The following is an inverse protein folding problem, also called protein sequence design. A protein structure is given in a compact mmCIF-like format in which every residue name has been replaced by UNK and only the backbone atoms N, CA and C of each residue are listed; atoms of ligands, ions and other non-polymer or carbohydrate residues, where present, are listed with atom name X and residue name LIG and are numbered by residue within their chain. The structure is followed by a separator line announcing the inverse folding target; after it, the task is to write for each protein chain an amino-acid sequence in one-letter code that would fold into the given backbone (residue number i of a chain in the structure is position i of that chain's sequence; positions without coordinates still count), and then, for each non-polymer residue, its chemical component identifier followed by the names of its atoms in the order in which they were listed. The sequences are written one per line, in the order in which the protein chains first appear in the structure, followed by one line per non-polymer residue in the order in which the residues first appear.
data_IF_575788459030
#
_entry.id   IF_575788459030
#
_cell.length_a   1.000
_cell.length_b   1.000
_cell.length_c   1.000
_cell.angle_alpha   90.00
_cell.angle_beta   90.00
_cell.angle_gamma   90.00
#
_symmetry.space_group_name_H-M   'P 1'
#
loop_
_entity.id
_entity.type
_entity.pdbx_description
1 polymer ?
#
# COMPACT_ATOMS: atom_id res chain seq x y z
N UNK A 1 -75.50 -6.98 7.35
CA UNK A 1 -75.41 -6.50 8.71
C UNK A 1 -74.44 -7.80 8.97
N UNK A 2 -74.68 -8.95 8.22
CA UNK A 2 -73.46 -10.09 8.72
C UNK A 2 -71.98 -10.12 7.82
N UNK A 3 -72.16 -9.41 7.14
CA UNK A 3 -70.86 -9.48 6.02
C UNK A 3 -69.23 -8.53 6.53
N UNK A 4 -69.92 -7.62 7.84
CA UNK A 4 -69.26 -6.82 8.30
C UNK A 4 -68.50 -7.46 9.81
N UNK A 5 -68.74 -8.35 10.07
CA UNK A 5 -68.78 -8.64 11.65
C UNK A 5 -67.51 -9.69 11.12
N UNK A 6 -67.15 -10.16 9.59
CA UNK A 6 -65.83 -11.27 9.48
C UNK A 6 -64.48 -10.44 9.33
N UNK A 7 -64.74 -8.79 8.88
CA UNK A 7 -63.91 -7.95 8.44
C UNK A 7 -63.20 -7.69 9.84
N UNK A 8 -63.74 -7.44 10.89
CA UNK A 8 -63.39 -6.83 12.41
C UNK A 8 -62.05 -7.81 12.49
N UNK A 9 -62.10 -9.02 13.15
CA UNK A 9 -60.96 -10.06 13.13
C UNK A 9 -59.97 -10.39 12.01
N UNK A 10 -60.25 -9.60 11.08
CA UNK A 10 -59.23 -9.77 9.53
C UNK A 10 -57.80 -8.76 10.30
N UNK A 11 -58.74 -7.78 10.28
CA UNK A 11 -58.12 -6.11 10.65
C UNK A 11 -57.23 -6.05 11.70
N UNK A 12 -57.44 -7.13 12.98
CA UNK A 12 -57.09 -7.48 14.41
C UNK A 12 -55.54 -8.38 14.37
N UNK A 13 -56.14 -9.33 13.47
CA UNK A 13 -54.29 -9.95 13.52
C UNK A 13 -53.77 -9.46 12.31
N UNK A 14 -54.11 -8.40 11.33
CA UNK A 14 -52.87 -7.67 10.48
C UNK A 14 -52.01 -6.81 11.67
N UNK A 15 -52.10 -6.09 12.48
CA UNK A 15 -51.80 -5.74 13.15
C UNK A 15 -50.86 -6.29 14.67
N UNK A 16 -51.01 -7.64 14.50
CA UNK A 16 -49.81 -8.25 15.63
C UNK A 16 -48.75 -8.42 14.71
N UNK A 17 -49.18 -8.04 13.32
CA UNK A 17 -47.87 -8.84 12.63
C UNK A 17 -46.68 -7.86 12.33
N UNK A 18 -46.07 -6.98 13.37
CA UNK A 18 -45.08 -5.85 13.16
C UNK A 18 -43.96 -6.42 14.35
N UNK A 19 -43.96 -7.15 14.89
CA UNK A 19 -42.51 -7.45 15.94
C UNK A 19 -41.70 -6.60 15.33
N UNK A 20 -41.15 -5.42 15.01
CA UNK A 20 -40.13 -4.88 14.83
C UNK A 20 -39.04 -5.51 15.81
N UNK A 21 -38.08 -6.33 14.94
CA UNK A 21 -37.00 -7.13 15.26
C UNK A 21 -36.40 -5.82 15.55
N UNK A 22 -35.95 -5.62 16.89
CA UNK A 22 -35.21 -5.16 17.54
C UNK A 22 -33.50 -5.84 17.09
N UNK A 23 -33.04 -4.69 16.12
CA UNK A 23 -31.29 -4.71 15.98
C UNK A 23 -30.88 -5.15 17.11
N UNK A 24 -30.02 -5.91 17.14
CA UNK A 24 -29.58 -6.54 18.55
C UNK A 24 -28.16 -5.30 18.62
N UNK A 25 -28.54 -4.50 19.55
CA UNK A 25 -27.25 -3.56 20.20
C UNK A 25 -26.13 -4.80 20.01
N UNK A 26 -24.98 -4.14 19.24
CA UNK A 26 -23.90 -4.83 19.92
C UNK A 26 -23.50 -4.63 21.39
N UNK A 27 -23.45 -5.50 22.39
CA UNK A 27 -23.20 -5.50 23.36
C UNK A 27 -21.21 -5.71 23.75
N UNK A 28 -21.06 -6.24 23.09
CA UNK A 28 -19.57 -6.61 23.01
C UNK A 28 -18.67 -5.64 23.32
N UNK A 29 -17.12 -5.69 23.92
CA UNK A 29 -16.27 -5.47 23.79
C UNK A 29 -15.40 -4.49 22.82
N UNK A 30 -14.92 -3.56 22.50
CA UNK A 30 -14.45 -2.92 21.76
C UNK A 30 -12.83 -3.35 21.25
N UNK A 31 -12.87 -3.53 20.13
CA UNK A 31 -11.07 -4.25 19.36
C UNK A 31 -11.01 -3.50 18.52
N UNK A 32 -9.64 -2.97 18.64
CA UNK A 32 -8.50 -2.32 17.66
C UNK A 32 -7.85 -3.39 17.56
N UNK A 33 -7.46 -3.66 15.84
CA UNK A 33 -6.86 -4.65 14.97
C UNK A 33 -6.18 -3.80 13.78
N UNK A 34 -5.47 -4.91 13.40
CA UNK A 34 -5.03 -4.00 11.70
C UNK A 34 -6.07 -4.97 10.52
N UNK A 35 -6.16 -4.07 9.83
CA UNK A 35 -7.43 -4.72 8.59
C UNK A 35 -6.46 -5.86 7.63
N UNK A 36 -7.29 -7.13 7.65
CA UNK A 36 -6.50 -8.45 7.16
C UNK A 36 -6.86 -7.88 5.60
N UNK A 37 -5.36 -7.94 4.76
CA UNK A 37 -6.24 -8.52 3.27
C UNK A 37 -6.64 -9.68 2.70
N UNK A 38 -6.90 -10.01 1.36
CA UNK A 38 -7.64 -10.81 0.98
C UNK A 38 -6.86 -12.01 1.55
N UNK A 39 -5.97 -12.68 1.78
CA UNK A 39 -5.13 -13.61 2.24
C UNK A 39 -5.43 -13.70 3.97
N UNK A 40 -6.25 -13.14 4.89
CA UNK A 40 -6.40 -13.26 6.02
C UNK A 40 -5.17 -13.20 6.61
N UNK A 41 -4.69 -11.69 6.62
CA UNK A 41 -3.31 -11.43 7.02
C UNK A 41 -3.58 -10.37 6.75
N UNK A 42 -2.76 -9.25 7.89
CA UNK A 42 -2.49 -7.99 7.56
C UNK A 42 -1.07 -7.62 7.15
N UNK A 43 -1.44 -7.07 5.92
CA UNK A 43 0.04 -7.12 5.06
C UNK A 43 -0.03 -6.04 4.49
N UNK A 44 0.88 -5.29 3.90
CA UNK A 44 1.36 -3.85 3.51
C UNK A 44 2.81 -4.05 2.81
N UNK A 45 2.61 -4.03 1.12
CA UNK A 45 3.92 -3.85 0.48
C UNK A 45 3.93 -2.47 -0.41
N UNK A 46 5.23 -2.14 0.05
CA UNK A 46 5.36 -0.97 -0.57
C UNK A 46 6.92 -0.79 -1.53
N UNK A 47 6.76 -0.78 -2.80
CA UNK A 47 8.10 -0.50 -3.48
C UNK A 47 8.53 0.56 -4.09
N UNK A 48 9.39 0.84 -4.19
CA UNK A 48 10.24 2.32 -4.15
C UNK A 48 10.30 2.46 -5.49
N UNK A 49 10.77 1.35 -6.56
CA UNK A 49 10.53 1.77 -7.79
C UNK A 49 9.49 1.56 -8.54
N UNK A 50 8.33 2.13 -7.94
CA UNK A 50 6.69 1.94 -8.40
C UNK A 50 6.28 3.15 -7.45
N UNK A 51 6.42 3.19 -6.08
CA UNK A 51 5.37 3.90 -5.34
C UNK A 51 5.86 5.35 -5.17
N UNK A 52 7.23 5.29 -5.06
CA UNK A 52 8.43 6.40 -4.90
C UNK A 52 9.12 6.95 -6.01
N UNK A 53 8.50 6.25 -7.44
CA UNK A 53 9.39 6.83 -8.27
C UNK A 53 9.72 8.06 -9.08
N UNK A 54 8.39 9.09 -8.57
CA UNK A 54 8.58 10.36 -8.48
C UNK A 54 9.60 11.03 -8.27
N UNK A 55 9.92 10.61 -6.62
CA UNK A 55 10.37 11.50 -5.88
C UNK A 55 11.84 11.43 -5.32
N UNK A 56 12.24 10.58 -5.91
CA UNK A 56 13.31 9.94 -5.62
C UNK A 56 13.85 9.93 -4.05
N UNK A 57 13.11 9.19 -3.63
CA UNK A 57 12.69 9.19 -2.03
C UNK A 57 13.65 8.06 -1.23
N UNK A 58 14.41 8.66 -0.53
CA UNK A 58 15.46 7.92 0.30
C UNK A 58 14.39 7.49 1.67
N UNK A 59 13.79 8.04 1.66
CA UNK A 59 12.69 7.08 2.73
C UNK A 59 11.44 7.01 2.26
N UNK A 60 10.06 6.30 3.13
CA UNK A 60 9.07 6.44 2.17
C UNK A 60 8.46 6.23 3.89
N UNK A 61 6.57 7.03 3.61
CA UNK A 61 5.89 6.89 4.89
C UNK A 61 4.46 5.77 4.46
N UNK A 62 5.01 4.82 5.10
CA UNK A 62 3.60 3.36 4.26
C UNK A 62 2.69 4.08 5.57
N UNK A 63 1.49 3.93 4.87
CA UNK A 63 -0.10 3.70 5.72
C UNK A 63 0.01 2.18 5.77
N UNK A 64 -0.01 1.89 7.09
CA UNK A 64 -0.96 0.79 7.08
C UNK A 64 -2.39 1.16 8.34
N UNK A 65 -3.72 0.60 7.78
CA UNK A 65 -4.93 0.47 8.44
C UNK A 65 -4.97 0.04 9.54
N UNK A 66 -5.57 0.47 10.50
CA UNK A 66 -6.34 0.11 11.92
C UNK A 66 -7.53 0.17 11.98
N UNK A 67 -7.94 -0.70 12.51
CA UNK A 67 -9.94 -0.81 13.08
C UNK A 67 -10.32 -1.17 13.91
N UNK A 68 -11.22 -0.81 14.23
CA UNK A 68 -12.08 -0.44 15.50
C UNK A 68 -13.22 -1.34 15.15
N UNK A 69 -13.40 -2.75 16.01
CA UNK A 69 -14.76 -3.20 15.71
C UNK A 69 -15.34 -2.89 17.37
N UNK A 70 -16.81 -2.22 17.18
CA UNK A 70 -17.21 -1.76 18.51
C UNK A 70 -18.07 -0.58 18.43
N UNK A 71 -18.12 -0.18 19.48
CA UNK A 71 -18.70 1.47 19.31
C UNK A 71 -17.68 2.35 18.40
N UNK A 72 -18.18 3.71 18.02
CA UNK A 72 -17.26 4.77 17.73
C UNK A 72 -16.53 5.34 18.79
N UNK A 73 -14.99 5.40 19.31
CA UNK A 73 -14.63 6.13 20.08
C UNK A 73 -15.06 7.61 20.55
N UNK A 74 -15.57 7.44 22.18
CA UNK A 74 -15.92 8.97 22.14
C UNK A 74 -14.76 10.56 22.34
N UNK A 75 -13.64 9.78 22.45
CA UNK A 75 -12.62 10.31 22.82
C UNK A 75 -11.59 10.30 21.68
N UNK A 76 -10.17 10.79 21.76
CA UNK A 76 -9.10 10.07 20.78
C UNK A 76 -8.29 9.13 22.11
N UNK A 77 -7.36 8.52 21.02
CA UNK A 77 -6.89 6.87 22.78
C UNK A 77 -5.57 6.74 21.49
N UNK A 78 -4.43 6.64 22.41
CA UNK A 78 -3.58 5.75 21.58
C UNK A 78 -3.50 4.63 21.15
N UNK A 79 -2.57 3.80 20.74
CA UNK A 79 -2.73 2.65 19.80
C UNK A 79 -0.85 2.83 20.09
N UNK A 80 -0.42 1.79 20.66
CA UNK A 80 1.04 1.46 21.40
C UNK A 80 1.87 -0.29 20.35
N UNK A 81 2.71 0.04 20.20
CA UNK A 81 2.53 -0.92 19.03
C UNK A 81 4.78 -0.99 19.25
N UNK A 82 4.82 -2.55 18.84
CA UNK A 82 6.05 -3.25 18.97
C UNK A 82 6.65 -3.63 17.95
N UNK A 83 8.15 -3.77 17.59
CA UNK A 83 8.95 -4.49 16.25
C UNK A 83 8.81 -6.15 17.03
N UNK A 84 8.30 -7.14 16.20
CA UNK A 84 8.82 -8.05 16.09
C UNK A 84 10.03 -8.76 15.77
N UNK A 85 11.19 -8.89 16.42
CA UNK A 85 12.32 -8.62 15.83
C UNK A 85 12.76 -10.45 15.32
N UNK A 86 11.94 -11.33 15.85
CA UNK A 86 12.04 -12.57 15.69
C UNK A 86 11.65 -13.11 13.80
N UNK A 87 10.58 -12.03 13.50
CA UNK A 87 10.11 -12.33 12.06
C UNK A 87 10.51 -10.66 11.05
N UNK A 88 10.99 -9.93 11.63
CA UNK A 88 11.52 -9.35 10.95
C UNK A 88 12.97 -9.03 10.66
N UNK A 89 13.17 -8.88 8.99
CA UNK A 89 14.26 -9.19 8.25
C UNK A 89 14.98 -7.78 8.54
N UNK A 90 14.50 -6.75 8.53
CA UNK A 90 14.73 -5.55 8.32
C UNK A 90 15.84 -5.12 9.73
N UNK A 91 16.89 -4.31 9.24
CA UNK A 91 17.65 -4.05 10.71
C UNK A 91 17.07 -2.50 10.83
N UNK A 92 17.64 -2.35 12.47
CA UNK A 92 17.30 -0.71 13.10
C UNK A 92 17.41 0.20 12.01
N UNK A 93 18.40 0.33 11.36
CA UNK A 93 18.57 1.25 10.23
C UNK A 93 17.56 1.76 9.06
N UNK A 94 17.16 0.81 8.96
CA UNK A 94 15.98 0.09 7.92
C UNK A 94 14.42 1.05 8.19
N UNK A 95 13.91 1.46 9.05
CA UNK A 95 13.02 2.34 9.23
C UNK A 95 12.96 2.70 10.96
N UNK A 96 11.86 3.75 11.20
CA UNK A 96 11.96 4.18 12.44
C UNK A 96 10.93 3.33 13.21
N UNK A 97 11.41 2.85 13.97
CA UNK A 97 10.78 2.20 15.16
C UNK A 97 9.29 2.85 15.28
N UNK A 98 8.13 2.18 15.31
CA UNK A 98 6.67 2.52 15.50
C UNK A 98 6.34 2.44 17.02
N UNK A 99 6.09 3.21 17.60
CA UNK A 99 5.63 3.08 19.54
C UNK A 99 4.54 3.56 18.94
N UNK A 100 3.70 4.33 18.91
CA UNK A 100 2.58 4.90 18.93
C UNK A 100 1.72 5.65 17.93
N UNK A 101 0.28 5.99 17.45
CA UNK A 101 -0.53 6.12 17.09
C UNK A 101 -1.88 6.84 17.43
N UNK A 102 -2.20 7.97 17.58
CA UNK A 102 -3.79 8.36 18.01
C UNK A 102 -4.58 7.66 17.25
N UNK A 103 -5.36 6.88 17.42
CA UNK A 103 -6.91 6.23 17.15
C UNK A 103 -7.94 7.68 17.44
N UNK A 104 -8.20 8.57 15.65
CA UNK A 104 -9.28 9.38 16.08
C UNK A 104 -11.00 9.41 16.98
N UNK A 105 -11.42 10.02 17.55
CA UNK A 105 -12.77 10.22 17.68
C UNK A 105 -13.63 9.73 16.83
N UNK A 106 -14.46 9.13 16.50
CA UNK A 106 -15.69 9.41 15.64
C UNK A 106 -15.33 8.44 14.76
N UNK A 107 -14.24 7.89 14.33
CA UNK A 107 -14.09 6.81 13.71
C UNK A 107 -13.72 5.26 13.84
N UNK A 108 -14.23 4.87 12.94
CA UNK A 108 -13.88 2.92 12.91
C UNK A 108 -12.44 2.34 12.15
N UNK A 109 -11.87 3.43 11.43
CA UNK A 109 -10.86 3.26 10.69
C UNK A 109 -9.72 4.87 11.21
N UNK A 110 -8.19 4.31 11.15
CA UNK A 110 -7.18 4.94 11.35
C UNK A 110 -6.19 4.56 11.05
N UNK A 111 -5.11 5.26 10.82
CA UNK A 111 -3.69 4.89 9.96
C UNK A 111 -2.73 5.33 10.75
N UNK A 112 -1.81 3.98 10.92
CA UNK A 112 -0.40 4.03 11.67
C UNK A 112 0.41 4.25 10.54
N UNK A 113 1.44 5.51 10.72
CA UNK A 113 2.15 5.77 9.44
C UNK A 113 3.90 4.76 9.83
N UNK A 114 4.42 4.03 8.69
CA UNK A 114 5.39 3.70 9.35
C UNK A 114 6.11 4.18 8.37
N UNK A 115 7.52 4.63 8.95
CA UNK A 115 8.61 5.11 8.05
C UNK A 115 9.70 4.33 8.06
N UNK A 116 9.69 4.18 6.53
CA UNK A 116 10.67 3.25 6.29
C UNK A 116 11.92 3.73 5.32
N UNK A 117 13.35 3.32 5.24
CA UNK A 117 14.40 3.87 4.58
C UNK A 117 14.82 3.11 3.37
N UNK A 118 15.32 3.62 2.21
CA UNK A 118 15.45 2.96 0.78
C UNK A 118 16.85 2.29 1.76
N UNK A 119 17.35 1.54 0.85
CA UNK A 119 19.29 0.84 0.68
C UNK A 119 18.91 0.47 -0.94
N UNK A 120 20.59 0.34 -1.27
CA UNK A 120 20.69 -0.09 -2.60
C UNK A 120 20.78 -1.97 -2.47
N UNK A 121 20.63 -2.51 -1.14
CA UNK A 121 20.16 -4.09 -1.09
C UNK A 121 18.71 -4.24 -1.66
N UNK A 122 18.33 -3.26 -1.52
CA UNK A 122 16.63 -3.66 -1.85
C UNK A 122 16.26 -3.98 -3.68
N UNK A 123 17.48 -3.57 -4.15
CA UNK A 123 17.87 -3.56 -5.64
C UNK A 123 17.50 -5.24 -5.98
N UNK A 124 18.24 -5.94 -5.06
CA UNK A 124 18.40 -7.63 -5.39
C UNK A 124 17.31 -7.84 -4.04
N UNK A 125 17.48 -7.92 -2.67
CA UNK A 125 16.52 -8.37 -1.49
C UNK A 125 15.43 -7.59 -0.96
N UNK A 126 14.52 -8.30 -0.94
CA UNK A 126 13.55 -7.27 0.15
C UNK A 126 13.73 -7.62 1.79
N UNK A 127 13.04 -6.46 1.98
CA UNK A 127 13.53 -6.33 3.79
C UNK A 127 11.20 -6.61 4.43
N UNK A 128 11.43 -7.44 5.05
CA UNK A 128 10.09 -7.66 5.96
C UNK A 128 10.36 -6.93 7.57
N UNK A 129 9.26 -6.16 7.53
CA UNK A 129 9.26 -5.29 8.98
C UNK A 129 8.03 -6.08 9.47
N UNK A 130 7.95 -6.37 10.52
CA UNK A 130 6.71 -6.73 11.05
C UNK A 130 6.59 -6.45 12.46
N UNK A 131 5.06 -5.32 12.69
CA UNK A 131 5.06 -4.41 13.39
C UNK A 131 3.67 -5.10 14.72
N UNK A 132 3.92 -5.34 15.52
CA UNK A 132 2.35 -5.71 16.64
C UNK A 132 1.81 -4.60 16.93
N UNK A 133 0.54 -4.60 17.39
CA UNK A 133 -0.66 -4.15 18.02
C UNK A 133 -0.24 -4.13 19.63
N UNK A 134 0.24 -3.90 20.59
CA UNK A 134 0.52 -4.35 22.19
C UNK A 134 -0.90 -3.88 22.41
N UNK A 135 -1.18 -2.64 22.38
CA UNK A 135 -2.28 -2.47 23.35
C UNK A 135 -3.03 -1.15 22.86
N UNK A 136 -4.29 -1.34 23.18
CA UNK A 136 -5.00 0.31 22.85
C UNK A 136 -5.03 0.94 24.24
N UNK A 137 -5.72 2.25 24.32
CA UNK A 137 -5.99 2.78 25.65
C UNK A 137 -7.11 2.83 26.09
N UNK A 138 -7.50 3.12 27.48
CA UNK A 138 -9.18 2.72 27.41
C UNK A 138 -9.57 1.54 27.58
N UNK A 139 -11.24 1.51 27.31
CA UNK A 139 -11.79 0.13 27.16
C UNK A 139 -10.99 -0.76 26.48
N UNK A 140 -10.86 -0.24 25.36
CA UNK A 140 -10.38 -0.95 23.65
C UNK A 140 -9.55 -1.95 24.04
N UNK A 141 -9.73 -3.37 23.36
CA UNK A 141 -9.01 -4.37 23.88
C UNK A 141 -8.35 -4.47 22.64
N UNK A 142 -6.80 -5.32 22.80
CA UNK A 142 -6.02 -5.68 21.21
C UNK A 142 -6.55 -7.14 21.07
N UNK A 143 -7.91 -8.31 21.39
CA UNK A 143 -7.90 -9.31 21.58
C UNK A 143 -9.54 -9.92 21.15
N UNK A 144 -9.58 -10.50 20.59
CA UNK A 144 -9.09 -11.70 20.32
C UNK A 144 -7.87 -11.27 18.92
N UNK A 145 -6.82 -12.50 19.22
CA UNK A 145 -5.38 -12.24 18.81
C UNK A 145 -5.19 -12.32 17.16
N UNK A 146 -6.31 -12.52 16.68
CA UNK A 146 -6.25 -12.24 14.87
C UNK A 146 -6.09 -10.81 14.49
N UNK A 147 -4.89 -10.27 13.58
CA UNK A 147 -4.59 -9.77 13.22
C UNK A 147 -3.94 -8.30 14.07
N UNK A 148 -3.06 -8.46 14.97
CA UNK A 148 -2.60 -7.97 15.82
C UNK A 148 -0.61 -7.82 15.46
N UNK A 149 -0.74 -8.05 14.45
CA UNK A 149 0.53 -7.80 13.69
C UNK A 149 0.53 -7.95 12.34
N UNK A 150 1.36 -6.94 11.84
CA UNK A 150 1.23 -6.66 10.16
C UNK A 150 2.62 -6.62 9.62
N UNK A 151 2.76 -7.60 8.71
CA UNK A 151 3.89 -7.97 7.67
C UNK A 151 3.98 -6.70 6.77
N UNK A 152 5.03 -5.84 6.54
CA UNK A 152 5.32 -5.12 5.72
C UNK A 152 6.52 -5.21 4.94
N UNK A 153 5.96 -5.36 3.93
CA UNK A 153 7.49 -5.54 2.57
C UNK A 153 7.28 -4.36 2.23
N UNK A 154 8.81 -4.80 1.86
CA UNK A 154 9.41 -3.40 1.56
C UNK A 154 10.56 -3.75 0.05
N UNK A 155 10.52 -3.44 -0.43
CA UNK A 155 11.40 -3.53 -2.07
C UNK A 155 11.51 -2.47 -2.68
N UNK A 156 12.33 -2.93 -3.96
CA UNK A 156 13.03 -1.75 -5.04
C UNK A 156 13.28 -2.10 -5.83
N UNK A 157 12.19 -2.87 -6.83
CA UNK A 157 12.46 -3.84 -7.85
C UNK A 157 10.84 -3.85 -8.54
N UNK A 158 12.24 -3.43 -10.24
CA UNK A 158 10.71 -3.94 -11.56
C UNK A 158 10.76 -5.48 -11.78
N UNK A 159 9.52 -5.87 -11.35
CA UNK A 159 9.57 -7.43 -11.31
C UNK A 159 9.54 -7.85 -13.15
N UNK A 160 8.68 -7.08 -13.80
CA UNK A 160 8.00 -7.37 -15.23
C UNK A 160 8.71 -6.33 -16.17
N UNK A 161 9.15 -7.29 -16.99
CA UNK A 161 9.67 -6.28 -18.87
C UNK A 161 7.54 -5.35 -19.06
N UNK A 162 7.60 -4.39 -19.07
CA UNK A 162 5.93 -3.77 -19.40
C UNK A 162 5.94 -4.18 -20.81
N UNK A 163 4.61 -4.93 -21.52
CA UNK A 163 4.36 -5.23 -22.69
C UNK A 163 4.51 -4.47 -23.86
N UNK A 164 4.55 -2.64 -23.38
CA UNK A 164 4.68 -1.89 -24.43
C UNK A 164 6.12 -1.92 -25.13
N UNK A 165 7.40 -2.34 -23.88
CA UNK A 165 8.34 -2.24 -24.43
C UNK A 165 9.06 -3.23 -25.56
N UNK A 166 8.26 -4.42 -25.60
CA UNK A 166 8.15 -5.37 -27.14
C UNK A 166 8.06 -4.50 -28.02
N UNK A 167 6.74 -3.74 -28.62
CA UNK A 167 6.05 -2.99 -29.30
C UNK A 167 6.92 -1.47 -30.15
N UNK A 168 8.01 -1.67 -29.45
CA UNK A 168 8.51 -0.65 -29.88
C UNK A 168 10.29 -0.53 -29.48
N UNK A 169 11.28 -0.46 -30.76
CA UNK A 169 12.51 -0.90 -30.80
C UNK A 169 13.29 0.45 -30.60
N UNK A 170 13.19 1.87 -30.16
CA UNK A 170 13.09 2.94 -29.90
C UNK A 170 13.76 3.05 -28.65
N UNK A 171 13.60 2.65 -27.52
CA UNK A 171 14.18 2.38 -26.08
C UNK A 171 15.42 0.85 -26.36
N UNK A 172 15.37 0.48 -27.41
CA UNK A 172 16.34 -1.12 -27.42
C UNK A 172 15.95 -2.25 -26.89
N UNK A 173 17.43 -3.08 -26.21
CA UNK A 173 16.72 -4.54 -25.65
C UNK A 173 16.71 -3.79 -23.93
N UNK A 174 15.33 -4.92 -23.45
CA UNK A 174 14.81 -4.40 -22.00
C UNK A 174 15.74 -4.17 -21.36
N UNK A 175 16.10 -3.30 -19.79
CA UNK A 175 16.90 -3.67 -18.93
C UNK A 175 16.22 -3.27 -17.89
N UNK A 176 15.80 -3.59 -16.42
CA UNK A 176 14.66 -3.23 -15.59
C UNK A 176 15.69 -1.43 -15.14
N UNK A 177 16.93 -1.43 -15.44
CA UNK A 177 17.21 -0.31 -14.71
C UNK A 177 17.00 0.82 -15.48
N UNK A 178 17.24 0.59 -17.16
CA UNK A 178 16.71 1.64 -18.10
C UNK A 178 15.16 1.88 -18.03
N UNK A 179 14.37 1.31 -17.39
CA UNK A 179 13.11 1.09 -17.48
C UNK A 179 12.72 2.09 -16.01
N UNK A 180 13.34 1.80 -15.24
CA UNK A 180 13.62 2.90 -13.63
C UNK A 180 13.73 4.13 -14.66
N UNK A 181 14.93 4.40 -14.69
CA UNK A 181 15.26 5.42 -15.33
C UNK A 181 14.86 6.23 -16.37
N UNK A 182 14.01 5.31 -16.90
CA UNK A 182 12.76 6.34 -17.91
C UNK A 182 11.91 6.54 -17.03
N UNK A 183 11.36 6.19 -16.01
CA UNK A 183 10.50 6.44 -15.22
C UNK A 183 10.71 7.52 -14.14
N UNK A 184 11.91 7.66 -14.10
CA UNK A 184 12.67 8.58 -13.19
C UNK A 184 12.27 10.26 -13.68
N UNK A 185 12.93 9.99 -15.35
CA UNK A 185 13.19 11.15 -16.27
C UNK A 185 11.40 11.54 -16.45
N UNK A 186 10.81 10.75 -16.97
CA UNK A 186 9.36 11.13 -16.88
C UNK A 186 8.20 11.98 -16.09
N UNK A 187 8.89 11.81 -14.95
CA UNK A 187 8.36 11.99 -13.41
C UNK A 187 7.17 10.90 -13.50
N UNK A 188 6.83 10.07 -13.77
CA UNK A 188 5.82 8.69 -13.72
C UNK A 188 6.34 8.08 -14.33
N UNK A 189 5.49 6.57 -13.66
CA UNK A 189 5.65 5.35 -14.29
C UNK A 189 4.20 4.90 -15.76
N UNK A 190 5.72 4.84 -16.62
CA UNK A 190 5.10 4.37 -18.12
C UNK A 190 4.27 2.83 -18.42
N UNK A 191 3.44 3.18 -18.22
CA UNK A 191 2.46 1.67 -17.91
C UNK A 191 1.45 1.27 -19.25
N UNK A 192 1.86 2.44 -19.85
CA UNK A 192 1.53 1.93 -21.70
C UNK A 192 1.83 3.52 -22.77
N UNK A 193 1.87 3.12 -24.31
CA UNK A 193 2.10 4.04 -25.03
C UNK A 193 0.88 5.09 -25.36
N UNK A 194 -0.07 4.93 -24.87
CA UNK A 194 -1.80 5.66 -25.36
C UNK A 194 -0.88 6.99 -25.42
N UNK A 195 -0.19 7.51 -25.10
CA UNK A 195 -0.10 9.39 -24.82
C UNK A 195 0.61 9.13 -25.80
N UNK A 196 1.47 8.59 -26.92
CA UNK A 196 2.49 8.93 -27.61
C UNK A 196 2.18 7.95 -29.43
N UNK A 197 2.48 8.72 -30.15
CA UNK A 197 2.31 8.37 -31.23
C UNK A 197 3.91 7.71 -31.75
N UNK A 198 3.85 6.74 -32.99
CA UNK A 198 5.89 6.43 -32.83
C UNK A 198 6.75 7.37 -32.85
N UNK A 199 6.13 8.50 -33.24
CA UNK A 199 7.25 9.56 -33.88
C UNK A 199 7.54 10.46 -32.72
N UNK A 200 6.12 10.54 -31.72
CA UNK A 200 6.84 11.35 -30.30
C UNK A 200 7.32 10.46 -29.30
N UNK A 201 7.30 9.20 -29.33
CA UNK A 201 7.87 8.20 -28.81
C UNK A 201 9.46 8.17 -28.71
N UNK A 202 9.45 7.93 -30.08
CA UNK A 202 11.14 8.06 -30.82
C UNK A 202 11.98 9.16 -30.06
N UNK A 203 11.11 10.68 -30.49
CA UNK A 203 11.77 11.68 -29.63
C UNK A 203 11.72 11.67 -28.24
N UNK A 204 11.24 11.14 -27.68
CA UNK A 204 11.22 11.07 -25.81
C UNK A 204 12.20 9.96 -25.70
N UNK A 205 12.17 9.17 -25.81
CA UNK A 205 13.13 8.28 -26.16
C UNK A 205 14.92 8.72 -26.02
N UNK A 206 15.18 9.28 -27.69
CA UNK A 206 16.16 10.09 -27.76
C UNK A 206 16.46 11.20 -26.73
N UNK A 207 15.48 12.37 -26.09
CA UNK A 207 15.59 13.03 -25.06
C UNK A 207 15.83 12.43 -23.90
N UNK A 208 15.71 11.29 -23.48
CA UNK A 208 15.86 10.13 -22.80
C UNK A 208 17.32 9.69 -22.65
N UNK A 209 18.00 9.86 -23.79
CA UNK A 209 19.53 9.04 -24.01
C UNK A 209 19.97 10.40 -23.61
N UNK A 210 19.91 11.47 -24.20
CA UNK A 210 20.56 12.90 -24.56
C UNK A 210 20.61 13.19 -22.31
N UNK A 211 19.55 12.55 -21.87
CA UNK A 211 19.35 13.36 -20.58
C UNK A 211 20.30 12.45 -19.45
N UNK A 212 20.56 10.89 -20.10
CA UNK A 212 21.10 10.08 -19.24
C UNK A 212 22.64 10.50 -19.61
N UNK A 213 22.79 10.83 -20.77
CA UNK A 213 24.41 11.36 -21.05
C UNK A 213 24.53 12.87 -20.22
N UNK A 214 23.97 13.58 -20.27
CA UNK A 214 24.00 14.64 -19.04
C UNK A 214 24.20 14.98 -17.95
N UNK A 215 23.29 13.90 -17.37
CA UNK A 215 23.62 13.12 -15.85
C UNK A 215 24.28 11.95 -15.44
N UNK A 216 25.69 11.86 -16.48
CA UNK A 216 25.94 10.36 -16.52
C UNK A 216 27.17 10.54 -15.00
N UNK A 217 27.47 11.69 -14.95
CA UNK A 217 28.88 11.82 -13.97
C UNK A 217 27.65 11.36 -12.57
N UNK A 218 26.21 11.85 -12.15
CA UNK A 218 25.77 11.73 -11.04
C UNK A 218 25.02 10.23 -10.89
N UNK A 219 24.79 9.55 -12.31
CA UNK A 219 24.20 8.04 -12.53
C UNK A 219 24.98 7.03 -12.59
N UNK A 220 26.32 7.52 -13.41
CA UNK A 220 26.93 6.06 -13.61
C UNK A 220 26.49 4.66 -13.96
N UNK A 221 25.20 5.05 -14.55
CA UNK A 221 24.68 3.61 -14.75
C UNK A 221 25.09 2.58 -15.90
N UNK A 222 25.23 1.60 -15.52
CA UNK A 222 25.84 0.71 -16.96
C UNK A 222 24.67 -0.27 -16.73
N UNK A 223 24.48 -0.97 -18.11
CA UNK A 223 23.76 -2.36 -18.47
C UNK A 223 24.15 -3.34 -18.05
N UNK A 224 23.38 -4.51 -17.75
CA UNK A 224 23.50 -5.94 -16.92
C UNK A 224 24.74 -6.48 -17.12
N UNK A 225 25.48 -5.59 -18.52
CA UNK A 225 27.08 -6.26 -18.99
C UNK A 225 28.02 -5.78 -17.46
N UNK A 226 27.61 -4.87 -17.14
CA UNK A 226 28.72 -4.03 -15.96
C UNK A 226 30.07 -2.84 -16.66
N UNK A 227 29.62 -2.83 -17.86
CA UNK A 227 30.54 -2.28 -18.69
C UNK A 227 30.02 -0.96 -19.51
N UNK A 228 28.62 -1.40 -20.61
CA UNK A 228 28.48 -0.63 -21.28
C UNK A 228 27.36 0.61 -20.76
N UNK A 229 27.82 1.93 -21.13
CA UNK A 229 26.89 2.83 -20.57
C UNK A 229 25.50 2.46 -21.08
N UNK A 230 24.31 3.05 -20.00
CA UNK A 230 22.95 2.27 -20.29
C UNK A 230 22.75 3.12 -21.91
N UNK A 231 22.96 4.59 -21.85
CA UNK A 231 22.56 5.25 -23.18
C UNK A 231 22.92 4.89 -24.58
N UNK A 232 24.19 4.52 -24.32
CA UNK A 232 25.04 3.30 -25.72
C UNK A 232 23.55 2.55 -26.22
N UNK A 233 22.75 1.99 -25.12
CA UNK A 233 22.11 0.79 -25.64
C UNK A 233 20.31 1.40 -26.13
N UNK A 234 20.76 2.78 -26.23
CA UNK A 234 19.40 3.09 -26.71
C UNK A 234 19.97 3.39 -28.01
N UNK A 235 18.49 3.22 -29.46
CA UNK A 235 19.14 3.64 -30.56
C UNK A 235 19.35 4.69 -31.15
N UNK A 236 19.65 4.97 -32.30
CA UNK A 236 19.60 6.65 -32.83
C UNK A 236 18.47 6.70 -33.43
#
# INVERSE_FOLDING_TARGET
MKRILYILPLILLAAVSCKEDQLEVYHGPDYVHFTPSVNDAAEALYNFATDGITTREETAKIPVEIRLWGYLPKADFLCHYSVNTEKTTAVASDYQEPTTSVFRKGYHVDTLWVNVNRKKELLATDYKLVVNLDSAEGEHLTQPAKYLSVTISVQDKIHNEPVWWGTTQDMGKYSPMKYRLFNIYLGKMLKNLNEYTNITFKQEALAFKAWLKDNWETYKYYDEDGTTPLYDTIPE
#
